data_IF_677519074662
#
_entry.id   IF_677519074662
#
_cell.length_a   1.000
_cell.length_b   1.000
_cell.length_c   1.000
_cell.angle_alpha   90.00
_cell.angle_beta   90.00
_cell.angle_gamma   90.00
#
_symmetry.space_group_name_H-M   'P 1'
#
loop_
_entity.id
_entity.type
_entity.pdbx_description
1 polymer ?
#
# COMPACT_ATOMS: atom_id res chain seq x y z
N UNK A 1 2.63 -4.03 -64.14
CA UNK A 1 3.65 -3.80 -62.96
C UNK A 1 4.19 -2.88 -63.01
N UNK A 2 3.41 -1.92 -61.62
CA UNK A 2 3.70 -0.97 -60.36
C UNK A 2 3.41 -0.12 -60.84
N UNK A 3 3.39 0.92 -60.34
CA UNK A 3 2.94 2.08 -60.45
C UNK A 3 4.30 2.86 -58.79
N UNK A 4 4.93 3.47 -58.54
CA UNK A 4 5.46 3.82 -57.82
C UNK A 4 5.08 4.80 -56.82
N UNK A 5 5.79 4.31 -55.67
CA UNK A 5 4.81 4.75 -54.36
C UNK A 5 5.59 6.12 -53.97
N UNK A 6 5.00 6.98 -53.03
CA UNK A 6 5.38 7.75 -52.01
C UNK A 6 5.56 9.44 -52.78
N UNK A 7 4.48 10.05 -52.40
CA UNK A 7 4.55 11.23 -51.20
C UNK A 7 3.03 11.53 -50.54
N UNK A 8 2.60 10.81 -49.45
CA UNK A 8 1.31 11.71 -49.22
C UNK A 8 1.84 12.04 -48.17
N UNK A 9 2.02 13.71 -47.86
CA UNK A 9 2.22 14.50 -46.78
C UNK A 9 1.02 14.09 -45.62
N UNK A 10 1.62 13.59 -44.63
CA UNK A 10 1.09 13.09 -43.42
C UNK A 10 1.21 14.99 -42.78
N UNK A 11 0.61 15.59 -42.41
CA UNK A 11 0.41 16.52 -41.69
C UNK A 11 -0.19 16.09 -40.16
N UNK A 12 1.16 15.44 -39.57
CA UNK A 12 0.94 15.27 -38.40
C UNK A 12 1.37 16.71 -37.56
N UNK A 13 0.13 17.02 -36.85
CA UNK A 13 -0.45 18.03 -36.27
C UNK A 13 0.30 17.55 -35.08
N UNK A 14 1.76 18.06 -34.82
CA UNK A 14 2.18 17.80 -33.26
C UNK A 14 1.04 18.60 -32.46
N UNK A 15 0.40 18.02 -31.56
CA UNK A 15 -0.64 19.08 -30.43
C UNK A 15 0.72 19.36 -29.49
N UNK A 16 1.48 20.79 -29.51
CA UNK A 16 2.24 21.37 -28.93
C UNK A 16 1.02 21.19 -27.48
N UNK A 17 1.52 20.35 -26.43
CA UNK A 17 0.79 20.42 -25.22
C UNK A 17 1.31 22.36 -24.42
N UNK A 18 0.29 22.98 -24.83
CA UNK A 18 0.45 24.39 -24.56
C UNK A 18 0.81 24.15 -22.94
N UNK A 19 2.16 25.07 -23.17
CA UNK A 19 2.59 24.38 -21.39
C UNK A 19 1.68 25.81 -20.75
N UNK A 20 0.81 25.65 -19.62
CA UNK A 20 0.16 26.86 -18.98
C UNK A 20 1.97 26.88 -18.33
N UNK A 21 1.83 28.22 -18.33
CA UNK A 21 3.39 29.13 -18.26
C UNK A 21 3.59 28.38 -17.31
N UNK A 22 4.54 27.39 -16.40
CA UNK A 22 4.89 27.03 -15.36
C UNK A 22 5.87 28.51 -14.41
N UNK A 23 5.26 28.52 -13.61
CA UNK A 23 6.16 29.62 -12.32
C UNK A 23 6.90 30.14 -12.52
N UNK A 24 7.77 28.79 -12.86
CA UNK A 24 9.48 28.66 -12.88
C UNK A 24 10.03 29.48 -14.47
N UNK A 25 9.31 29.21 -15.66
CA UNK A 25 9.45 30.12 -17.20
C UNK A 25 9.19 31.65 -16.68
N UNK A 26 7.95 32.11 -15.69
CA UNK A 26 7.89 32.94 -15.63
C UNK A 26 8.82 34.50 -14.91
N UNK A 27 9.70 33.28 -13.63
CA UNK A 27 10.58 33.75 -13.39
C UNK A 27 12.13 33.71 -14.24
N UNK A 28 11.82 32.80 -15.30
CA UNK A 28 13.05 32.45 -16.17
C UNK A 28 14.08 31.56 -15.51
N UNK A 29 13.49 30.64 -14.61
CA UNK A 29 14.38 29.99 -13.99
C UNK A 29 13.97 28.18 -14.25
N UNK A 30 14.59 27.15 -14.14
CA UNK A 30 13.99 25.40 -14.01
C UNK A 30 13.85 25.24 -13.02
N UNK A 31 13.05 24.17 -12.94
CA UNK A 31 12.44 24.17 -12.10
C UNK A 31 13.00 23.15 -10.83
N UNK A 32 14.45 23.04 -11.06
CA UNK A 32 15.04 22.64 -9.95
C UNK A 32 16.21 23.78 -9.43
N UNK A 33 15.57 25.01 -9.45
CA UNK A 33 16.43 26.46 -8.74
C UNK A 33 15.88 26.39 -7.34
N UNK A 34 16.95 26.97 -6.79
CA UNK A 34 17.03 26.88 -5.16
C UNK A 34 16.32 28.17 -4.84
N UNK A 35 15.65 28.49 -3.32
CA UNK A 35 14.86 29.48 -2.71
C UNK A 35 15.42 30.36 -3.01
N UNK A 36 16.78 30.79 -2.78
CA UNK A 36 17.79 31.88 -3.06
C UNK A 36 17.48 32.56 -3.99
N UNK A 37 17.70 31.40 -5.65
CA UNK A 37 17.80 31.69 -7.39
C UNK A 37 16.39 32.32 -7.27
N UNK A 38 15.24 31.75 -6.95
CA UNK A 38 13.93 32.79 -6.51
C UNK A 38 14.01 33.55 -6.43
N UNK A 39 14.15 34.03 -5.17
CA UNK A 39 14.34 35.29 -4.37
C UNK A 39 14.88 36.26 -5.51
N UNK A 40 16.17 36.10 -5.90
CA UNK A 40 16.74 36.66 -6.57
C UNK A 40 16.59 37.09 -8.05
N UNK A 41 15.87 36.77 -8.73
CA UNK A 41 15.47 36.49 -9.60
C UNK A 41 13.73 37.31 -9.77
N UNK A 42 13.09 37.13 -8.50
CA UNK A 42 11.89 38.03 -8.29
C UNK A 42 12.51 39.58 -7.92
N UNK A 43 13.54 39.75 -7.04
CA UNK A 43 14.20 41.16 -6.73
C UNK A 43 14.82 41.66 -8.69
N UNK A 44 15.61 41.18 -9.28
CA UNK A 44 15.68 41.43 -11.01
C UNK A 44 14.43 41.80 -11.20
N UNK A 45 13.19 41.13 -11.38
CA UNK A 45 12.28 41.62 -12.18
C UNK A 45 11.47 42.33 -11.89
N UNK A 46 11.30 42.56 -10.50
CA UNK A 46 10.57 43.69 -9.35
C UNK A 46 11.26 45.11 -9.70
N UNK A 47 12.35 44.94 -9.26
CA UNK A 47 13.12 46.22 -9.84
C UNK A 47 12.97 46.82 -11.69
N UNK A 48 12.60 45.74 -12.15
CA UNK A 48 12.27 46.50 -13.87
C UNK A 48 10.99 46.31 -14.42
N UNK A 49 9.85 45.82 -13.59
CA UNK A 49 8.83 46.12 -13.38
C UNK A 49 8.39 47.05 -12.51
N UNK A 50 8.74 47.47 -11.58
CA UNK A 50 8.08 48.57 -10.53
C UNK A 50 7.57 49.58 -11.16
N UNK A 51 6.24 49.71 -10.43
CA UNK A 51 5.18 50.88 -11.00
C UNK A 51 6.21 52.70 -11.35
N UNK A 52 7.32 52.65 -9.95
CA UNK A 52 7.94 54.10 -10.04
C UNK A 52 8.59 54.09 -10.89
N UNK A 53 9.40 52.98 -11.42
CA UNK A 53 9.96 52.94 -12.97
C UNK A 53 9.22 53.38 -14.32
N UNK A 54 7.95 52.35 -14.04
CA UNK A 54 6.86 52.84 -15.50
C UNK A 54 5.29 52.87 -15.33
N UNK A 55 5.57 54.28 -14.63
CA UNK A 55 4.22 54.55 -14.34
C UNK A 55 3.14 54.73 -15.73
N UNK A 56 3.16 54.62 -16.59
CA UNK A 56 2.40 54.68 -17.77
C UNK A 56 2.39 53.48 -18.36
N UNK A 57 2.79 52.23 -18.02
CA UNK A 57 2.83 50.91 -19.02
C UNK A 57 2.13 49.71 -18.01
N UNK A 58 1.15 49.63 -18.58
CA UNK A 58 0.04 48.88 -18.46
C UNK A 58 0.65 47.38 -18.27
N UNK A 59 1.15 47.17 -19.24
CA UNK A 59 1.64 45.59 -19.39
C UNK A 59 2.53 45.38 -18.24
N UNK A 60 3.57 46.32 -17.81
CA UNK A 60 4.55 46.29 -16.80
C UNK A 60 3.89 45.82 -15.60
N UNK A 61 2.70 46.77 -15.32
CA UNK A 61 2.06 46.67 -14.20
C UNK A 61 1.20 45.03 -14.20
N UNK A 62 0.55 44.36 -14.90
CA UNK A 62 0.18 43.01 -15.01
C UNK A 62 1.19 42.02 -14.60
N UNK A 63 2.39 42.18 -15.60
CA UNK A 63 3.72 41.69 -15.52
C UNK A 63 4.15 41.63 -13.89
N UNK A 64 3.54 42.83 -13.23
CA UNK A 64 4.24 42.63 -11.63
C UNK A 64 3.29 42.10 -10.90
N UNK A 65 2.13 42.30 -11.01
CA UNK A 65 1.03 41.39 -10.23
C UNK A 65 1.36 39.48 -10.49
N UNK A 66 1.28 39.15 -11.87
CA UNK A 66 1.81 37.91 -11.99
C UNK A 66 3.09 37.56 -11.51
N UNK A 67 3.88 38.73 -11.11
CA UNK A 67 5.29 38.24 -10.67
C UNK A 67 4.85 37.99 -8.58
N UNK A 68 4.35 38.97 -8.61
CA UNK A 68 3.32 38.86 -7.12
C UNK A 68 2.67 37.19 -7.14
N UNK A 69 1.71 37.00 -8.08
CA UNK A 69 1.53 36.26 -7.68
C UNK A 69 2.33 34.57 -7.64
N UNK A 70 3.59 34.53 -8.48
CA UNK A 70 4.21 33.41 -8.74
C UNK A 70 5.13 33.69 -7.32
N UNK A 71 5.59 34.72 -6.98
CA UNK A 71 6.28 34.91 -5.37
C UNK A 71 5.48 34.30 -4.15
N UNK A 72 4.26 34.71 -3.96
CA UNK A 72 3.73 33.49 -2.98
C UNK A 72 3.02 32.44 -3.29
N UNK A 73 3.76 31.65 -4.01
CA UNK A 73 3.74 30.57 -4.20
C UNK A 73 4.92 29.71 -3.76
N UNK A 74 5.93 30.61 -4.91
CA UNK A 74 7.25 29.72 -4.34
C UNK A 74 8.17 30.15 -4.02
N UNK A 75 7.65 31.51 -2.96
CA UNK A 75 8.00 31.70 -2.20
C UNK A 75 8.46 31.00 -1.12
N UNK A 76 7.62 30.60 -0.43
CA UNK A 76 7.16 29.56 0.51
C UNK A 76 7.74 28.15 0.20
N UNK A 77 8.20 27.49 0.99
CA UNK A 77 8.84 26.05 1.06
C UNK A 77 7.31 25.11 0.94
N UNK A 78 6.69 25.29 1.88
CA UNK A 78 5.35 24.09 1.55
C UNK A 78 4.93 24.40 0.46
N UNK A 79 3.94 25.68 0.12
CA UNK A 79 3.31 26.04 -1.44
C UNK A 79 3.95 25.47 -2.55
N UNK A 80 5.43 25.63 -2.29
CA UNK A 80 6.20 25.10 -3.79
C UNK A 80 6.51 24.24 -4.07
N UNK A 81 6.12 22.82 -2.54
CA UNK A 81 6.15 21.43 -2.96
C UNK A 81 4.47 21.19 -3.16
N UNK A 82 3.63 21.46 -2.92
CA UNK A 82 2.52 21.32 -3.19
C UNK A 82 1.99 21.41 -4.59
N UNK A 83 2.79 22.78 -5.19
CA UNK A 83 2.75 23.45 -6.26
C UNK A 83 3.55 22.49 -7.75
N UNK A 84 5.07 21.64 -7.25
CA UNK A 84 5.70 20.76 -7.40
C UNK A 84 5.13 19.60 -7.93
N UNK A 85 3.68 19.12 -6.69
CA UNK A 85 2.73 17.69 -7.00
C UNK A 85 2.00 17.99 -7.52
N UNK A 86 1.37 19.08 -7.72
CA UNK A 86 -0.36 18.92 -7.88
C UNK A 86 -0.31 19.97 -9.52
N UNK A 87 0.76 21.11 -9.79
CA UNK A 87 0.68 21.65 -10.94
C UNK A 87 -0.17 22.71 -10.88
N UNK A 88 -1.15 23.09 -9.68
CA UNK A 88 -2.43 23.76 -9.81
C UNK A 88 -1.74 25.35 -8.99
N UNK A 89 -2.28 26.18 -9.66
CA UNK A 89 -1.90 27.97 -9.07
C UNK A 89 -3.58 28.57 -8.51
N UNK A 90 -3.53 28.84 -7.40
CA UNK A 90 -4.43 30.02 -6.54
C UNK A 90 -5.48 29.26 -5.89
N UNK A 91 -5.61 29.74 -4.72
CA UNK A 91 -7.11 29.05 -3.57
C UNK A 91 -8.87 29.54 -4.63
N UNK A 92 -8.47 30.26 -5.66
CA UNK A 92 -9.59 30.42 -6.69
C UNK A 92 -9.79 29.61 -7.88
N UNK A 93 -8.52 28.85 -8.19
CA UNK A 93 -8.95 27.09 -8.59
C UNK A 93 -9.09 26.33 -8.32
N UNK A 94 -8.54 26.55 -6.90
CA UNK A 94 -9.35 25.52 -5.77
C UNK A 94 -10.85 25.50 -5.61
N UNK A 95 -11.42 26.32 -5.95
CA UNK A 95 -12.98 26.79 -5.98
C UNK A 95 -13.87 25.84 -7.14
N UNK A 96 -13.36 25.96 -8.05
CA UNK A 96 -13.66 25.75 -9.43
C UNK A 96 -13.66 23.80 -9.74
N UNK A 97 -12.75 23.45 -8.89
CA UNK A 97 -12.58 21.76 -9.21
C UNK A 97 -12.51 20.75 -8.36
N UNK A 98 -13.55 20.62 -7.93
CA UNK A 98 -13.97 19.37 -6.49
C UNK A 98 -13.05 17.83 -6.43
N UNK A 99 -12.05 17.91 -8.09
CA UNK A 99 -10.85 16.59 -8.31
C UNK A 99 -10.26 16.96 -7.52
N UNK A 100 -9.41 18.32 -7.43
CA UNK A 100 -8.42 19.13 -6.92
C UNK A 100 -8.31 18.89 -4.89
N UNK A 101 -9.65 19.00 -4.79
CA UNK A 101 -9.54 19.53 -3.10
C UNK A 101 -9.28 17.85 -2.26
N UNK A 102 -9.71 16.82 -3.40
CA UNK A 102 -8.96 15.58 -2.60
C UNK A 102 -7.34 15.46 -2.46
N UNK A 103 -6.96 15.93 -3.73
CA UNK A 103 -5.03 15.79 -3.45
C UNK A 103 -4.80 17.02 -2.35
N UNK A 104 -5.23 18.09 -2.59
CA UNK A 104 -5.22 19.32 -1.08
C UNK A 104 -4.93 18.62 -0.45
N UNK A 105 -6.00 17.74 0.27
CA UNK A 105 -6.38 17.02 1.57
C UNK A 105 -5.83 16.03 1.70
N UNK A 106 -5.43 15.53 0.76
CA UNK A 106 -4.78 14.10 0.98
C UNK A 106 -3.24 14.88 1.58
N UNK A 107 -2.05 15.90 1.03
CA UNK A 107 -1.07 16.30 1.18
C UNK A 107 -1.17 17.16 1.96
N UNK A 108 -2.09 17.71 3.07
CA UNK A 108 -2.57 18.75 4.29
C UNK A 108 -1.93 17.77 4.98
N UNK A 109 -2.92 16.25 5.31
CA UNK A 109 -2.66 15.47 6.32
C UNK A 109 -1.75 14.38 6.17
N UNK A 110 -1.20 14.13 7.66
CA UNK A 110 -0.21 12.92 7.28
C UNK A 110 -0.34 11.72 6.49
N UNK A 111 0.26 11.00 5.77
CA UNK A 111 -0.57 10.07 5.26
C UNK A 111 0.00 8.59 6.36
N UNK A 112 -1.48 8.31 7.15
CA UNK A 112 -1.76 7.11 8.06
C UNK A 112 -0.92 5.96 7.80
N UNK A 113 0.29 5.46 8.54
CA UNK A 113 0.59 4.57 8.10
C UNK A 113 0.37 3.64 9.30
N UNK A 114 0.72 1.97 8.53
CA UNK A 114 0.29 0.96 9.56
C UNK A 114 1.22 0.74 11.06
N UNK A 115 2.60 1.63 11.11
CA UNK A 115 3.12 1.94 12.38
C UNK A 115 2.06 3.01 13.43
N UNK A 116 1.39 3.74 12.57
CA UNK A 116 0.64 5.52 13.84
C UNK A 116 -0.48 4.45 13.63
N UNK A 117 -1.02 3.03 13.04
CA UNK A 117 -2.33 2.95 13.37
C UNK A 117 -2.18 1.64 14.31
N UNK A 118 -1.16 0.79 14.61
CA UNK A 118 -0.41 -0.13 15.29
C UNK A 118 -0.05 0.74 17.00
N UNK A 119 0.45 2.30 16.75
CA UNK A 119 0.67 3.30 17.79
C UNK A 119 -0.48 3.84 18.88
N UNK A 120 -1.36 3.55 17.87
CA UNK A 120 -2.75 4.31 18.34
C UNK A 120 -3.69 3.25 18.87
N UNK A 121 -3.45 1.84 18.29
CA UNK A 121 -3.78 0.90 18.83
C UNK A 121 -3.72 0.55 20.21
N UNK A 122 -2.23 0.35 20.90
CA UNK A 122 -1.14 0.10 21.82
C UNK A 122 -1.63 1.26 22.36
N UNK A 123 -1.72 2.83 22.47
CA UNK A 123 -2.41 3.53 23.51
C UNK A 123 -3.58 3.66 23.91
N UNK A 124 -4.77 3.28 22.92
CA UNK A 124 -6.34 3.69 22.89
C UNK A 124 -6.66 2.16 24.13
N UNK A 125 -6.40 1.10 23.64
CA UNK A 125 -6.36 -0.32 24.00
C UNK A 125 -5.98 -0.24 25.81
N UNK A 126 -7.17 -0.23 26.64
CA UNK A 126 -6.54 -0.22 28.46
C UNK A 126 -6.61 0.97 28.76
N UNK A 127 -7.10 2.53 27.96
CA UNK A 127 -6.88 3.42 28.52
C UNK A 127 -7.88 3.84 28.75
N UNK A 128 -8.23 5.17 29.90
CA UNK A 128 -9.67 5.74 30.31
C UNK A 128 -10.27 5.92 29.21
N UNK A 129 -9.82 6.73 27.66
CA UNK A 129 -10.56 7.06 26.75
C UNK A 129 -11.62 6.05 25.84
N UNK A 130 -11.15 4.46 26.05
CA UNK A 130 -11.18 3.37 25.91
C UNK A 130 -13.04 2.99 26.55
N UNK A 131 -12.58 3.32 28.10
CA UNK A 131 -13.89 3.05 28.40
C UNK A 131 -14.84 4.17 28.95
N UNK A 132 -14.38 5.27 28.71
CA UNK A 132 -15.13 6.25 28.44
C UNK A 132 -16.21 5.84 26.94
N UNK A 133 -15.81 5.73 25.92
CA UNK A 133 -16.18 5.39 24.98
C UNK A 133 -16.87 3.78 25.10
N UNK A 134 -16.93 3.22 25.70
CA UNK A 134 -17.66 1.60 25.91
C UNK A 134 -18.87 2.17 26.29
N UNK A 135 -18.61 3.12 27.82
CA UNK A 135 -19.50 3.41 28.67
C UNK A 135 -20.72 4.13 27.55
N UNK A 136 -20.25 4.87 26.85
CA UNK A 136 -21.09 5.96 25.63
C UNK A 136 -21.86 5.02 24.59
N UNK A 137 -21.15 4.41 24.39
CA UNK A 137 -21.48 2.72 22.99
C UNK A 137 -22.38 2.27 24.01
N UNK A 138 -22.36 1.36 25.00
CA UNK A 138 -23.32 0.99 25.96
C UNK A 138 -24.66 1.33 25.84
N UNK A 139 -24.44 3.09 26.61
CA UNK A 139 -25.71 3.51 26.03
C UNK A 139 -26.59 4.02 24.79
N UNK A 140 -25.83 4.05 23.74
CA UNK A 140 -26.44 4.16 22.64
C UNK A 140 -27.02 2.97 21.75
N UNK A 141 -26.34 1.79 22.29
CA UNK A 141 -26.68 0.62 21.91
C UNK A 141 -27.71 -0.33 22.60
N UNK A 142 -27.66 0.43 24.00
CA UNK A 142 -28.81 -0.16 25.17
C UNK A 142 -28.59 -1.52 25.60
N UNK A 143 -27.13 -1.76 25.82
CA UNK A 143 -26.07 -2.83 26.10
C UNK A 143 -26.58 -4.23 25.57
N UNK A 144 -27.16 -3.65 24.21
CA UNK A 144 -26.44 -4.90 22.77
C UNK A 144 -25.22 -5.02 22.48
N UNK A 145 -24.32 -6.19 22.98
CA UNK A 145 -23.17 -6.09 22.74
C UNK A 145 -22.48 -6.49 21.20
N UNK A 146 -23.44 -6.84 20.50
CA UNK A 146 -23.15 -7.04 18.53
C UNK A 146 -22.90 -5.86 18.40
N UNK A 147 -24.23 -5.24 18.60
CA UNK A 147 -24.44 -3.59 17.88
C UNK A 147 -22.94 -2.77 18.30
N UNK A 148 -22.50 -3.01 19.62
CA UNK A 148 -21.57 -2.39 19.98
C UNK A 148 -20.14 -2.62 19.68
N UNK A 149 -19.90 -4.07 19.24
CA UNK A 149 -18.53 -4.12 18.94
C UNK A 149 -18.49 -3.94 17.48
N UNK A 150 -19.38 -3.83 16.64
CA UNK A 150 -19.46 -3.29 15.19
C UNK A 150 -18.99 -1.65 15.12
N UNK A 151 -19.34 -1.23 16.42
CA UNK A 151 -19.16 0.55 16.17
C UNK A 151 -17.94 1.07 17.47
N UNK A 152 -17.55 0.28 17.78
CA UNK A 152 -16.02 -0.03 18.96
C UNK A 152 -14.85 0.11 18.01
N UNK A 153 -14.12 1.43 18.19
CA UNK A 153 -12.98 1.12 17.53
C UNK A 153 -12.23 0.12 18.71
N UNK A 154 -11.00 -0.35 17.49
CA UNK A 154 -10.00 -1.49 17.91
C UNK A 154 -10.55 -2.61 19.02
N UNK A 155 -11.76 -3.26 18.50
CA UNK A 155 -12.00 -4.18 19.57
C UNK A 155 -12.41 -5.31 18.41
N UNK A 156 -12.27 -6.71 18.87
CA UNK A 156 -11.86 -7.63 18.46
C UNK A 156 -13.55 -8.79 19.74
N UNK A 157 -14.07 -8.71 19.18
CA UNK A 157 -15.62 -9.51 20.13
C UNK A 157 -14.91 -11.24 20.71
N UNK A 158 -14.06 -11.84 19.86
CA UNK A 158 -13.08 -12.82 20.48
C UNK A 158 -12.09 -12.72 21.84
N UNK A 159 -11.60 -11.37 21.00
CA UNK A 159 -10.25 -10.96 21.97
C UNK A 159 -10.48 -10.43 23.09
N UNK A 160 -11.72 -9.20 23.09
CA UNK A 160 -11.89 -8.11 24.30
C UNK A 160 -13.70 -8.76 24.90
N UNK A 161 -14.05 -9.51 24.56
CA UNK A 161 -15.19 -9.91 25.33
C UNK A 161 -14.87 -9.68 26.94
N UNK A 162 -14.13 -10.54 27.50
CA UNK A 162 -13.67 -10.74 28.68
C UNK A 162 -13.61 -9.45 29.46
N UNK A 163 -12.82 -8.50 28.96
CA UNK A 163 -12.19 -7.48 29.27
C UNK A 163 -13.42 -6.06 29.05
N UNK A 164 -14.02 -6.36 28.19
CA UNK A 164 -15.26 -5.20 28.40
C UNK A 164 -16.01 -5.47 29.27
N UNK A 165 -16.10 -6.97 29.43
CA UNK A 165 -17.17 -7.47 30.35
C UNK A 165 -16.48 -6.84 32.12
N UNK A 166 -15.41 -6.73 32.07
CA UNK A 166 -14.99 -6.72 33.47
C UNK A 166 -15.17 -4.84 33.50
N UNK A 167 -14.79 -4.33 32.63
CA UNK A 167 -14.71 -2.90 32.54
C UNK A 167 -16.65 -2.75 32.76
N UNK A 168 -17.20 -3.02 31.82
CA UNK A 168 -18.89 -2.84 32.03
C UNK A 168 -19.20 -2.92 33.55
N UNK A 169 -18.90 -4.34 34.51
CA UNK A 169 -19.52 -5.14 35.31
C UNK A 169 -18.77 -3.74 36.47
N UNK A 170 -17.56 -3.33 36.53
CA UNK A 170 -17.34 -2.44 37.30
C UNK A 170 -17.82 -0.81 36.89
N UNK A 171 -18.07 -0.38 35.85
CA UNK A 171 -19.31 0.90 35.52
C UNK A 171 -21.06 0.58 36.10
N UNK A 172 -20.98 -0.67 36.18
CA UNK A 172 -22.54 -1.37 36.57
C UNK A 172 -22.12 -0.97 38.31
N UNK A 173 -21.14 -1.74 38.86
CA UNK A 173 -21.07 -1.45 40.32
C UNK A 173 -21.06 -0.54 41.01
N UNK A 174 -20.01 0.53 40.17
CA UNK A 174 -19.99 1.84 40.84
C UNK A 174 -21.36 2.57 40.15
N UNK A 175 -22.52 2.43 39.55
CA UNK A 175 -23.44 2.69 39.21
C UNK A 175 -23.53 3.80 38.44
N UNK A 176 -22.84 4.16 37.43
CA UNK A 176 -22.88 4.79 36.45
C UNK A 176 -23.74 4.41 35.52
N UNK A 177 -23.39 3.28 35.13
CA UNK A 177 -24.42 2.13 34.36
C UNK A 177 -25.71 1.07 35.20
N UNK A 178 -26.65 0.96 34.40
CA UNK A 178 -27.91 0.21 34.35
C UNK A 178 -27.34 -1.14 33.71
N UNK A 179 -27.70 -2.06 34.22
CA UNK A 179 -27.75 -3.63 33.57
C UNK A 179 -28.83 -3.13 32.66
N UNK A 180 -28.85 -3.77 31.79
CA UNK A 180 -29.72 -4.05 30.35
C UNK A 180 -30.10 -6.08 30.46
N UNK A 181 -30.76 -6.53 30.48
CA UNK A 181 -31.42 -7.58 30.22
C UNK A 181 -30.68 -8.77 29.01
N UNK A 182 -30.19 -7.99 27.77
CA UNK A 182 -29.30 -7.89 26.76
C UNK A 182 -27.62 -8.27 27.09
N UNK A 183 -27.41 -7.31 27.94
CA UNK A 183 -26.16 -7.43 28.45
C UNK A 183 -25.96 -8.52 29.56
N UNK A 184 -27.12 -8.55 30.28
CA UNK A 184 -26.70 -9.84 31.25
C UNK A 184 -26.72 -11.36 30.83
N UNK A 185 -27.33 -11.25 29.66
CA UNK A 185 -27.71 -12.62 28.87
C UNK A 185 -26.01 -12.87 28.11
N UNK A 186 -25.63 -11.48 27.53
CA UNK A 186 -24.03 -11.72 27.10
C UNK A 186 -23.02 -11.64 28.42
N UNK A 187 -23.28 -11.26 29.21
CA UNK A 187 -22.41 -11.53 30.44
C UNK A 187 -22.41 -12.79 30.60
N UNK A 188 -22.75 -13.40 30.20
CA UNK A 188 -23.34 -14.85 30.87
C UNK A 188 -23.07 -15.86 29.77
N UNK A 189 -23.05 -15.88 28.59
CA UNK A 189 -22.58 -16.31 27.21
C UNK A 189 -20.51 -16.16 27.62
N UNK A 190 -20.76 -14.85 27.88
CA UNK A 190 -18.65 -14.72 28.19
C UNK A 190 -18.26 -15.25 29.32
N UNK A 191 -19.01 -15.34 30.47
CA UNK A 191 -18.15 -16.46 31.44
C UNK A 191 -18.33 -17.73 31.15
N UNK A 192 -19.41 -18.21 30.63
CA UNK A 192 -19.29 -19.66 29.86
C UNK A 192 -18.10 -20.09 29.05
N UNK A 193 -17.68 -18.97 28.03
CA UNK A 193 -16.17 -18.88 27.45
C UNK A 193 -15.18 -18.59 28.08
N UNK A 194 -13.79 -19.52 27.19
CA UNK A 194 -12.71 -19.58 27.70
C UNK A 194 -11.81 -18.20 27.77
N UNK A 195 -11.52 -17.42 28.64
CA UNK A 195 -10.59 -16.62 28.23
C UNK A 195 -9.42 -16.82 27.29
N UNK A 196 -9.18 -15.68 26.57
CA UNK A 196 -8.15 -15.51 25.19
C UNK A 196 -6.75 -16.03 26.11
N UNK A 197 -5.97 -16.56 25.25
CA UNK A 197 -4.59 -16.45 25.82
C UNK A 197 -3.50 -15.06 26.01
N UNK A 198 -3.78 -14.05 25.48
CA UNK A 198 -3.52 -12.77 25.52
C UNK A 198 -4.43 -11.66 25.07
N UNK A 199 -5.45 -11.07 25.23
CA UNK A 199 -6.30 -10.33 25.38
C UNK A 199 -6.10 -9.17 25.07
N UNK A 200 -4.69 -8.55 25.10
CA UNK A 200 -3.97 -7.16 24.94
C UNK A 200 -3.69 -7.49 23.61
N UNK A 201 -2.56 -8.52 23.55
CA UNK A 201 -2.12 -8.91 22.34
C UNK A 201 -3.25 -9.41 20.96
N UNK A 202 -3.23 -8.56 19.91
CA UNK A 202 -2.96 -9.22 18.67
C UNK A 202 -2.16 -10.15 18.07
N UNK A 203 -2.87 -11.55 17.68
CA UNK A 203 -1.42 -12.24 16.94
C UNK A 203 -1.31 -11.41 15.86
N UNK A 204 0.21 -11.08 15.59
CA UNK A 204 0.72 -9.94 14.57
C UNK A 204 -0.10 -11.33 13.11
N UNK A 205 -0.49 -10.63 11.96
CA UNK A 205 -0.79 -11.24 11.00
C UNK A 205 0.74 -12.02 10.52
N UNK A 206 0.77 -12.99 10.57
CA UNK A 206 1.72 -14.20 10.21
C UNK A 206 2.34 -13.05 9.10
N UNK A 207 3.11 -12.38 8.89
CA UNK A 207 4.32 -11.95 8.09
C UNK A 207 3.87 -12.93 6.40
N UNK A 208 3.08 -12.85 6.12
CA UNK A 208 3.04 -13.48 4.98
C UNK A 208 4.22 -13.48 3.92
N UNK A 209 4.78 -15.04 4.64
CA UNK A 209 6.24 -14.87 4.27
C UNK A 209 6.77 -14.73 2.97
N UNK A 210 7.21 -13.52 2.35
CA UNK A 210 7.53 -12.85 1.09
C UNK A 210 8.04 -14.34 0.20
N UNK A 211 7.11 -14.45 -1.06
CA UNK A 211 7.22 -15.53 -1.21
C UNK A 211 8.84 -16.65 -2.16
N UNK A 212 9.72 -15.03 -1.78
CA UNK A 212 11.17 -15.39 -1.91
C UNK A 212 11.22 -16.36 -0.43
N UNK A 213 10.98 -16.76 0.87
CA UNK A 213 11.42 -17.44 2.06
C UNK A 213 10.97 -18.87 1.06
N UNK A 214 9.72 -18.86 0.48
CA UNK A 214 8.63 -20.45 -0.05
C UNK A 214 10.02 -20.37 -0.81
N UNK A 215 10.06 -19.96 -2.07
CA UNK A 215 10.86 -20.45 -2.54
C UNK A 215 12.80 -20.73 -2.13
N UNK A 216 13.01 -20.20 -1.01
CA UNK A 216 14.02 -20.42 -0.55
C UNK A 216 14.36 -21.93 -0.30
N UNK A 217 13.00 -22.27 0.80
CA UNK A 217 13.03 -23.56 1.20
C UNK A 217 12.54 -24.71 0.44
N UNK A 218 12.20 -24.37 -0.78
CA UNK A 218 11.61 -25.30 -1.75
C UNK A 218 12.80 -25.42 -2.52
N UNK A 219 13.83 -24.67 -2.88
CA UNK A 219 14.98 -24.96 -2.84
C UNK A 219 16.34 -25.99 -2.29
N UNK A 220 15.98 -25.42 -0.99
CA UNK A 220 16.37 -26.52 0.31
C UNK A 220 16.65 -27.65 0.13
N UNK A 221 14.99 -27.62 -0.01
CA UNK A 221 14.18 -29.36 0.14
C UNK A 221 14.60 -29.93 -1.12
N UNK A 222 15.00 -29.48 -2.04
CA UNK A 222 15.46 -29.89 -3.42
C UNK A 222 16.74 -30.46 -3.29
N UNK A 223 17.92 -29.62 -2.72
CA UNK A 223 18.93 -30.08 -2.50
C UNK A 223 19.41 -31.18 -1.83
N UNK A 224 18.92 -31.10 -0.30
CA UNK A 224 18.49 -32.52 0.03
C UNK A 224 18.07 -33.36 0.01
N UNK A 225 17.29 -33.43 -0.79
CA UNK A 225 17.05 -34.71 -1.89
C UNK A 225 17.44 -35.09 -2.67
N UNK A 226 18.90 -34.24 -3.05
CA UNK A 226 19.56 -34.78 -4.23
C UNK A 226 20.79 -35.43 -3.59
N UNK A 227 21.19 -34.67 -2.66
CA UNK A 227 22.45 -35.44 -1.40
C UNK A 227 21.42 -36.27 -0.88
N UNK A 228 20.47 -36.82 -0.41
CA UNK A 228 20.23 -37.97 -0.26
C UNK A 228 20.00 -39.35 -1.13
N UNK A 229 19.63 -38.37 -2.79
CA UNK A 229 19.58 -39.61 -3.75
C UNK A 229 20.75 -39.90 -3.61
N UNK A 230 21.97 -39.30 -3.95
CA UNK A 230 23.70 -39.24 -4.22
C UNK A 230 23.80 -39.78 -3.30
N UNK A 231 23.48 -40.36 -2.04
CA UNK A 231 23.74 -41.27 -0.84
C UNK A 231 23.69 -42.67 -1.17
N UNK A 232 22.49 -42.12 -1.77
CA UNK A 232 21.69 -43.77 -2.10
C UNK A 232 22.07 -44.30 -2.50
N UNK A 233 22.01 -43.75 -3.99
CA UNK A 233 23.10 -44.30 -5.19
C UNK A 233 24.19 -44.46 -5.07
N UNK A 234 24.79 -43.86 -4.38
CA UNK A 234 26.05 -44.43 -4.02
C UNK A 234 26.38 -45.77 -3.58
N UNK A 235 25.20 -45.40 -2.41
CA UNK A 235 24.83 -47.02 -1.34
C UNK A 235 24.71 -47.84 -2.37
N UNK A 236 23.66 -47.92 -3.24
CA UNK A 236 23.31 -49.17 -4.09
C UNK A 236 24.05 -49.54 -5.36
N UNK A 237 25.02 -48.56 -5.62
CA UNK A 237 26.37 -48.43 -6.61
C UNK A 237 27.19 -49.74 -6.22
N UNK A 238 27.36 -49.17 -4.71
CA UNK A 238 28.73 -50.02 -3.91
C UNK A 238 27.90 -51.20 -3.46
N UNK A 239 26.86 -51.74 -3.28
CA UNK A 239 26.41 -52.92 -3.32
C UNK A 239 25.82 -53.29 -4.32
N UNK A 240 25.96 -52.62 -5.53
CA UNK A 240 25.93 -53.93 -6.79
C UNK A 240 26.53 -53.76 -7.68
N UNK A 241 27.68 -53.17 -7.68
CA UNK A 241 28.13 -52.41 -8.51
C UNK A 241 29.25 -53.13 -8.76
N UNK A 242 29.57 -54.97 -8.72
CA UNK A 242 30.85 -55.50 -8.88
C UNK A 242 32.16 -54.54 -9.77
N UNK A 243 32.93 -54.76 -9.48
CA UNK A 243 34.20 -54.26 -10.28
C UNK A 243 34.36 -54.76 -11.81
N UNK A 244 33.47 -55.02 -12.31
CA UNK A 244 33.48 -55.37 -13.98
C UNK A 244 32.23 -55.55 -14.38
N UNK A 245 31.99 -54.13 -14.71
CA UNK A 245 31.26 -53.71 -15.72
C UNK A 245 31.25 -53.08 -16.82
N UNK A 246 32.05 -53.39 -17.65
CA UNK A 246 31.93 -52.65 -19.28
C UNK A 246 30.68 -51.77 -19.22
N UNK A 247 30.93 -50.41 -19.43
CA UNK A 247 29.53 -49.68 -19.99
C UNK A 247 29.16 -50.43 -20.96
N UNK A 248 27.59 -50.47 -21.24
CA UNK A 248 27.03 -50.98 -22.45
C UNK A 248 27.04 -50.51 -23.46
N UNK A 249 27.37 -50.35 -24.69
CA UNK A 249 27.43 -49.59 -25.45
C UNK A 249 26.50 -49.11 -26.09
N UNK A 250 26.51 -47.80 -26.43
CA UNK A 250 25.79 -47.22 -27.20
C UNK A 250 24.19 -47.17 -28.29
N UNK A 251 24.56 -48.57 -28.81
CA UNK A 251 23.52 -49.07 -28.81
C UNK A 251 22.72 -50.19 -28.53
N UNK A 252 23.24 -50.62 -26.99
CA UNK A 252 22.41 -51.62 -26.23
C UNK A 252 21.61 -50.86 -25.59
N UNK A 253 22.35 -49.02 -24.90
CA UNK A 253 21.81 -48.30 -24.24
C UNK A 253 20.47 -47.29 -25.59
N UNK A 254 20.99 -47.46 -26.31
CA UNK A 254 19.78 -47.24 -27.45
C UNK A 254 18.30 -47.93 -27.46
N UNK A 255 19.01 -48.97 -28.04
CA UNK A 255 17.67 -50.29 -28.19
C UNK A 255 16.91 -50.25 -26.75
N UNK A 256 17.46 -50.70 -25.30
CA UNK A 256 16.52 -50.14 -24.28
C UNK A 256 15.71 -49.33 -24.12
N UNK A 257 15.88 -47.64 -24.18
CA UNK A 257 14.93 -46.64 -24.55
C UNK A 257 14.42 -46.96 -25.61
N UNK A 258 14.42 -47.20 -26.73
CA UNK A 258 13.25 -47.72 -27.66
C UNK A 258 12.40 -48.90 -27.33
N UNK A 259 12.92 -49.98 -26.46
CA UNK A 259 11.73 -51.00 -25.67
C UNK A 259 10.78 -50.22 -24.99
N UNK A 260 11.39 -49.44 -23.91
CA UNK A 260 10.62 -48.52 -22.91
C UNK A 260 10.20 -47.65 -23.60
N UNK A 261 9.91 -46.71 -25.11
CA UNK A 261 9.36 -46.00 -25.34
C UNK A 261 7.81 -46.95 -26.33
N UNK A 262 8.48 -48.01 -26.50
CA UNK A 262 7.36 -48.57 -26.99
C UNK A 262 6.32 -49.34 -25.85
N UNK A 263 7.17 -49.40 -24.90
CA UNK A 263 5.80 -50.09 -23.70
C UNK A 263 5.16 -48.76 -23.09
N UNK A 264 5.38 -47.63 -23.06
CA UNK A 264 4.36 -46.12 -22.55
C UNK A 264 3.78 -46.06 -23.49
N UNK A 265 3.39 -46.35 -24.86
CA UNK A 265 2.70 -45.81 -25.93
C UNK A 265 1.57 -47.16 -26.16
N UNK A 266 1.67 -47.86 -25.33
CA UNK A 266 1.04 -48.89 -24.82
C UNK A 266 -0.18 -48.74 -23.56
N UNK A 267 0.08 -47.50 -23.13
CA UNK A 267 -1.16 -47.61 -21.60
C UNK A 267 -1.66 -45.87 -22.19
N UNK A 268 -2.48 -46.28 -22.96
CA UNK A 268 -3.72 -45.10 -23.04
C UNK A 268 -4.19 -44.95 -21.28
N UNK A 269 -4.01 -43.83 -20.82
CA UNK A 269 -4.81 -43.36 -19.40
C UNK A 269 -6.50 -43.60 -19.80
N UNK A 270 -6.57 -44.44 -18.83
CA UNK A 270 -8.63 -44.05 -18.71
C UNK A 270 -9.27 -42.78 -18.47
N UNK A 271 -9.50 -41.72 -18.38
CA UNK A 271 -10.51 -40.74 -18.33
C UNK A 271 -11.52 -41.29 -17.31
N UNK A 272 -11.47 -40.74 -16.08
CA UNK A 272 -12.50 -41.37 -15.18
C UNK A 272 -13.18 -39.71 -15.54
N UNK A 273 -14.49 -40.32 -15.75
CA UNK A 273 -15.85 -39.21 -16.28
C UNK A 273 -16.17 -39.00 -14.66
N UNK A 274 -15.88 -38.34 -13.63
CA UNK A 274 -16.63 -37.56 -12.39
C UNK A 274 -17.91 -36.96 -12.96
N UNK A 275 -19.13 -37.76 -13.07
CA UNK A 275 -20.28 -37.60 -12.66
C UNK A 275 -20.23 -36.24 -11.08
#
# INVERSE_FOLDING_TARGET
>A
MAPKNKARVSDDEEMEDQPQKSLYQVLGLEKTATQQEIKKAYYKLALRLHPDKNPDDEEAKEKFQQLQKVISILGDEEKRALYDQTGCIDDDDLAGDVQNLHEFFRTMYKKVTEADIEEFEANYRGSDSEKNDLIDLYKKCKGNMNKLFCSMLCSDAKLDSHRFKDILDEAIAAGELKATKAYQKWAKEVSETKPPTSPLKRKAKSNKQSETDLFAVISQRRNERKGQFDSMFSSLVSKYGGDDMQEPSEEEFAAAQKKLEKGRSSKTPKQSKRK
#
